data_IF_465697155461
#
_entry.id   IF_465697155461
#
_cell.length_a   1.000
_cell.length_b   1.000
_cell.length_c   1.000
_cell.angle_alpha   90.00
_cell.angle_beta   90.00
_cell.angle_gamma   90.00
#
_symmetry.space_group_name_H-M   'P 1'
#
loop_
_entity.id
_entity.type
_entity.pdbx_description
1 polymer ?
#
# COMPACT_ATOMS: atom_id res chain seq x y z
N UNK A 1 -1.56 -12.63 17.81
CA UNK A 1 -2.27 -14.02 18.65
C UNK A 1 -3.84 -13.76 18.79
N UNK A 2 -4.57 -12.69 18.42
CA UNK A 2 -5.72 -12.87 18.39
C UNK A 2 -6.72 -13.57 17.20
N UNK A 3 -6.23 -13.28 16.58
CA UNK A 3 -6.65 -14.46 15.34
C UNK A 3 -6.34 -15.64 15.19
N UNK A 4 -5.89 -16.98 16.02
CA UNK A 4 -5.83 -17.95 15.67
C UNK A 4 -7.14 -18.47 16.44
N UNK A 5 -7.73 -17.43 17.36
CA UNK A 5 -9.06 -17.74 17.84
C UNK A 5 -10.18 -17.63 17.22
N UNK A 6 -10.30 -17.04 16.01
CA UNK A 6 -11.28 -16.93 15.57
C UNK A 6 -11.65 -17.96 13.98
N UNK A 7 -11.48 -19.17 14.65
CA UNK A 7 -12.11 -20.42 13.56
C UNK A 7 -13.42 -20.99 13.93
N UNK A 8 -14.42 -19.65 13.84
CA UNK A 8 -15.74 -19.95 13.76
C UNK A 8 -16.80 -19.18 12.64
N UNK A 9 -16.25 -19.39 11.72
CA UNK A 9 -17.11 -19.25 10.55
C UNK A 9 -17.20 -17.36 10.89
N UNK A 10 -16.45 -16.73 9.40
CA UNK A 10 -16.99 -15.20 9.47
C UNK A 10 -18.53 -14.93 9.08
N UNK A 11 -18.99 -13.73 10.10
CA UNK A 11 -20.17 -13.33 10.16
C UNK A 11 -20.53 -11.96 9.27
N UNK A 12 -19.69 -11.09 10.46
CA UNK A 12 -19.94 -9.75 9.95
C UNK A 12 -18.42 -9.22 9.26
N UNK A 13 -18.86 -8.49 7.77
CA UNK A 13 -18.44 -7.93 6.89
C UNK A 13 -18.81 -6.37 6.65
N UNK A 14 -17.10 -5.95 6.33
CA UNK A 14 -17.43 -4.51 5.54
C UNK A 14 -17.43 -4.44 4.11
N UNK A 15 -17.88 -4.06 3.30
CA UNK A 15 -17.95 -3.75 1.83
C UNK A 15 -17.55 -2.59 1.85
N UNK A 16 -16.41 -2.45 1.23
CA UNK A 16 -15.99 -0.61 0.89
C UNK A 16 -15.82 -0.89 -0.65
N UNK A 17 -16.87 0.12 -1.02
CA UNK A 17 -17.06 0.08 -2.87
C UNK A 17 -16.73 1.73 -2.99
N UNK A 18 -16.70 1.87 -4.29
CA UNK A 18 -16.98 3.08 -5.59
C UNK A 18 -17.89 3.12 -6.13
N UNK A 19 -18.80 3.79 -6.45
CA UNK A 19 -19.57 4.17 -7.53
C UNK A 19 -19.06 3.80 -8.61
N UNK A 20 -17.55 4.63 -8.81
CA UNK A 20 -16.94 5.03 -10.49
C UNK A 20 -16.64 3.49 -10.92
N UNK A 21 -15.91 2.68 -9.57
CA UNK A 21 -16.03 1.09 -10.36
C UNK A 21 -16.99 0.18 -9.87
N UNK A 22 -18.12 0.24 -8.84
CA UNK A 22 -19.12 -0.62 -9.13
C UNK A 22 -20.40 0.34 -9.69
N UNK A 23 -20.58 0.65 -11.04
CA UNK A 23 -21.83 1.17 -11.22
C UNK A 23 -23.25 1.07 -10.81
N UNK A 24 -23.63 1.83 -9.90
CA UNK A 24 -25.34 1.70 -9.51
C UNK A 24 -24.85 0.34 -8.45
N UNK A 25 -23.79 0.42 -8.00
CA UNK A 25 -23.64 -0.60 -6.57
C UNK A 25 -23.87 -1.81 -6.83
N UNK A 26 -23.93 -2.32 -7.96
CA UNK A 26 -24.65 -3.61 -8.80
C UNK A 26 -23.63 -5.07 -7.92
N UNK A 27 -22.55 -4.74 -8.09
CA UNK A 27 -21.44 -5.52 -7.40
C UNK A 27 -21.61 -5.92 -5.99
N UNK A 28 -21.51 -4.54 -5.19
CA UNK A 28 -21.42 -4.38 -3.93
C UNK A 28 -23.01 -5.31 -3.02
N UNK A 29 -23.88 -4.59 -3.88
CA UNK A 29 -25.10 -5.24 -3.38
C UNK A 29 -25.55 -6.61 -3.69
N UNK A 30 -24.48 -7.41 -4.81
CA UNK A 30 -24.96 -8.90 -4.82
C UNK A 30 -24.33 -9.58 -3.62
N UNK A 31 -22.99 -8.91 -3.77
CA UNK A 31 -22.20 -9.41 -2.56
C UNK A 31 -22.91 -9.15 -1.12
N UNK A 32 -23.81 -8.41 -0.20
CA UNK A 32 -24.40 -8.14 0.21
C UNK A 32 -25.55 -8.94 0.44
N UNK A 33 -26.57 -9.20 -0.67
CA UNK A 33 -27.26 -10.10 -0.87
C UNK A 33 -27.42 -11.52 -0.22
N UNK A 34 -25.87 -11.75 -0.94
CA UNK A 34 -25.05 -13.50 -1.34
C UNK A 34 -24.88 -13.55 0.34
N UNK A 35 -23.97 -12.63 1.33
CA UNK A 35 -23.62 -12.80 2.50
C UNK A 35 -24.79 -13.02 3.35
N UNK A 36 -26.07 -12.09 3.18
CA UNK A 36 -26.80 -12.39 4.22
C UNK A 36 -27.83 -13.50 3.70
N UNK A 37 -27.89 -13.68 2.45
CA UNK A 37 -28.66 -15.35 2.19
C UNK A 37 -27.78 -16.34 3.33
N UNK A 38 -26.88 -16.12 3.47
CA UNK A 38 -25.73 -17.38 4.28
C UNK A 38 -26.11 -17.18 5.38
N UNK A 39 -26.38 -16.22 6.06
CA UNK A 39 -27.13 -16.00 7.20
C UNK A 39 -25.60 -15.10 8.24
N UNK A 40 -24.62 -14.11 7.21
CA UNK A 40 -23.94 -13.26 7.74
C UNK A 40 -24.64 -11.79 7.74
N UNK A 41 -23.76 -10.95 8.07
CA UNK A 41 -23.89 -9.58 8.15
C UNK A 41 -23.47 -8.88 7.54
N UNK A 42 -23.68 -7.90 6.73
CA UNK A 42 -22.95 -6.86 5.92
C UNK A 42 -23.46 -5.94 6.10
N UNK A 43 -22.58 -4.80 5.78
CA UNK A 43 -22.46 -3.15 5.98
C UNK A 43 -21.97 -3.13 4.71
N UNK A 44 -22.24 -1.35 3.48
CA UNK A 44 -21.55 -1.38 2.76
C UNK A 44 -21.27 0.26 2.92
N UNK A 45 -19.87 0.73 2.91
CA UNK A 45 -19.34 2.21 2.80
C UNK A 45 -19.42 2.32 1.97
N UNK A 46 -20.15 3.65 0.73
CA UNK A 46 -19.65 3.75 -0.58
C UNK A 46 -18.67 5.12 -0.64
N UNK A 47 -17.90 5.19 -1.67
CA UNK A 47 -17.31 6.51 -1.72
C UNK A 47 -16.08 6.37 -0.75
N UNK A 48 -15.45 5.41 -0.19
CA UNK A 48 -14.96 6.16 1.38
C UNK A 48 -13.48 6.46 1.12
N UNK A 49 -13.11 6.54 -0.59
CA UNK A 49 -11.86 7.41 -1.28
C UNK A 49 -11.93 8.67 -1.13
N UNK A 50 -13.21 9.47 -0.75
CA UNK A 50 -13.40 10.79 -0.22
C UNK A 50 -13.88 11.15 0.81
N UNK A 51 -13.85 10.61 1.86
CA UNK A 51 -14.19 10.79 3.03
C UNK A 51 -13.18 9.72 4.59
N UNK A 52 -11.72 10.32 3.94
CA UNK A 52 -11.22 9.72 4.79
C UNK A 52 -11.19 9.94 6.22
N UNK A 53 -12.29 10.97 6.92
CA UNK A 53 -12.17 11.10 8.56
C UNK A 53 -13.32 11.21 9.25
N UNK A 54 -14.32 11.42 7.87
CA UNK A 54 -15.84 11.52 8.62
C UNK A 54 -16.71 10.63 8.99
N UNK A 55 -16.49 9.14 8.27
CA UNK A 55 -17.61 7.96 8.90
C UNK A 55 -16.26 6.86 9.24
N UNK A 56 -15.63 7.20 9.93
CA UNK A 56 -14.57 5.89 10.32
C UNK A 56 -16.18 4.74 11.92
N UNK A 57 -17.08 5.48 11.92
CA UNK A 57 -18.10 4.93 12.81
C UNK A 57 -19.05 3.51 11.93
N UNK A 58 -18.65 3.21 10.75
CA UNK A 58 -18.91 1.88 10.25
C UNK A 58 -18.20 1.05 10.44
N UNK A 59 -16.83 0.82 10.78
CA UNK A 59 -15.90 -0.17 11.39
C UNK A 59 -16.26 -0.38 12.81
N UNK A 60 -17.15 -1.21 12.37
CA UNK A 60 -17.45 -1.80 14.50
C UNK A 60 -16.40 -2.67 15.05
N UNK A 61 -16.61 -2.96 16.16
CA UNK A 61 -15.79 -4.03 17.02
C UNK A 61 -15.75 -5.45 16.02
N UNK A 62 -17.24 -5.94 15.85
CA UNK A 62 -17.77 -6.71 15.54
C UNK A 62 -16.96 -7.24 14.07
N UNK A 63 -16.82 -6.41 13.23
CA UNK A 63 -16.07 -6.21 11.39
C UNK A 63 -15.34 -6.95 11.72
N UNK A 64 -15.64 -8.48 10.56
CA UNK A 64 -14.19 -9.73 11.12
C UNK A 64 -13.68 -9.47 9.65
N UNK A 65 -14.06 -8.95 8.71
CA UNK A 65 -13.61 -9.01 7.56
C UNK A 65 -14.02 -7.68 6.52
N UNK A 66 -12.75 -7.03 5.72
CA UNK A 66 -12.90 -5.72 4.94
C UNK A 66 -12.72 -6.31 3.42
N UNK A 67 -14.21 -6.20 3.00
CA UNK A 67 -14.41 -6.81 1.37
C UNK A 67 -13.79 -5.83 0.61
N UNK A 68 -12.87 -5.49 0.05
CA UNK A 68 -12.76 -4.25 -1.00
C UNK A 68 -12.81 -4.45 -2.53
N UNK A 69 -14.02 -3.83 -3.10
CA UNK A 69 -13.85 -3.76 -4.64
C UNK A 69 -13.73 -2.59 -5.30
N UNK A 70 -12.30 -3.01 -6.10
CA UNK A 70 -11.77 -2.69 -7.09
C UNK A 70 -10.19 -3.25 -7.50
N UNK A 71 -9.30 -2.62 -7.70
CA UNK A 71 -7.93 -2.49 -7.75
C UNK A 71 -7.21 -2.63 -6.58
N UNK A 72 -5.52 -3.07 -7.09
CA UNK A 72 -4.41 -2.08 -6.09
C UNK A 72 -4.56 -1.17 -5.89
N UNK A 73 -4.80 -0.19 -6.15
CA UNK A 73 -4.81 1.53 -5.52
C UNK A 73 -6.15 1.46 -4.44
N UNK A 74 -7.17 0.76 -4.57
CA UNK A 74 -8.49 0.43 -3.89
C UNK A 74 -8.03 0.39 -2.69
N UNK A 75 -7.32 -1.13 -2.79
CA UNK A 75 -6.68 -1.91 -1.34
C UNK A 75 -5.44 -1.48 -1.02
N UNK A 76 -5.18 -0.25 -1.18
CA UNK A 76 -4.09 0.56 -0.68
C UNK A 76 -4.72 1.76 -0.09
N UNK A 77 -5.78 1.75 -0.41
CA UNK A 77 -6.51 3.17 0.66
C UNK A 77 -7.67 2.61 1.79
N UNK A 78 -7.95 1.45 1.24
CA UNK A 78 -8.65 0.43 2.26
C UNK A 78 -7.75 0.23 3.24
N UNK A 79 -6.23 -0.57 3.13
CA UNK A 79 -5.52 -0.64 4.04
C UNK A 79 -5.10 0.45 5.03
N UNK A 80 -4.98 1.72 4.71
CA UNK A 80 -4.76 2.83 5.38
C UNK A 80 -5.77 3.15 6.14
N UNK A 81 -7.41 2.98 5.80
CA UNK A 81 -8.15 2.96 6.33
C UNK A 81 -8.56 2.21 7.53
N UNK A 82 -8.19 1.30 7.51
CA UNK A 82 -8.33 -0.19 8.80
C UNK A 82 -7.18 -0.05 9.58
N UNK A 83 -5.32 0.18 9.23
CA UNK A 83 -4.74 -0.38 9.60
C UNK A 83 -4.91 -0.04 11.25
N UNK A 84 -5.77 0.55 11.70
CA UNK A 84 -5.73 1.17 13.04
C UNK A 84 -6.59 -0.16 13.82
N UNK A 85 -7.58 -0.71 12.90
CA UNK A 85 -8.33 -1.51 13.60
C UNK A 85 -7.47 -3.05 13.46
N UNK A 86 -7.23 -3.33 12.76
CA UNK A 86 -6.75 -4.94 12.94
C UNK A 86 -7.34 -5.77 12.57
N UNK A 87 -7.70 -5.46 11.19
CA UNK A 87 -9.14 -6.01 10.34
C UNK A 87 -8.47 -6.67 9.00
N UNK A 88 -8.69 -8.10 8.68
CA UNK A 88 -8.18 -8.62 7.68
C UNK A 88 -8.81 -7.97 6.57
N UNK A 89 -7.92 -7.95 5.04
CA UNK A 89 -9.02 -7.58 3.83
C UNK A 89 -8.49 -8.19 3.18
N UNK A 90 -9.98 -8.34 2.29
CA UNK A 90 -9.89 -9.38 0.73
C UNK A 90 -10.23 -8.23 -0.36
N UNK A 91 -9.29 -8.02 -1.76
CA UNK A 91 -9.50 -7.32 -2.94
C UNK A 91 -10.59 -8.69 -3.59
N UNK A 92 -11.71 -7.62 -4.09
CA UNK A 92 -12.50 -7.96 -4.72
C UNK A 92 -12.10 -7.28 -6.14
N UNK A 93 -11.36 -8.30 -7.25
CA UNK A 93 -11.22 -7.15 -8.75
C UNK A 93 -12.32 -6.74 -9.50
N UNK A 94 -12.54 -5.86 -10.02
CA UNK A 94 -13.39 -5.01 -10.92
C UNK A 94 -12.64 -4.88 -12.16
N UNK A 95 -11.33 -4.89 -12.43
CA UNK A 95 -10.67 -4.89 -13.52
C UNK A 95 -9.47 -5.65 -14.31
N UNK A 96 -7.97 -4.99 -14.33
CA UNK A 96 -7.34 -5.97 -14.83
C UNK A 96 -6.80 -6.42 -12.85
N UNK A 97 -6.32 -7.44 -13.30
CA UNK A 97 -5.54 -8.34 -11.93
C UNK A 97 -4.31 -7.59 -11.75
N UNK A 98 -4.45 -7.40 -10.08
CA UNK A 98 -3.71 -6.80 -9.18
C UNK A 98 -2.68 -7.83 -8.38
N UNK A 99 -2.03 -7.30 -7.85
CA UNK A 99 -0.80 -8.07 -7.22
C UNK A 99 -1.67 -7.81 -5.42
N UNK A 100 -2.27 -6.99 -5.07
CA UNK A 100 -3.25 -6.79 -4.05
C UNK A 100 -5.00 -7.92 -4.13
N UNK A 101 -5.36 -7.35 -5.25
CA UNK A 101 -6.63 -8.39 -5.25
C UNK A 101 -6.34 -9.69 -5.36
N UNK A 102 -7.30 -10.64 -5.00
CA UNK A 102 -7.44 -11.80 -4.51
C UNK A 102 -8.77 -12.44 -5.66
N UNK A 103 -9.83 -12.00 -5.33
CA UNK A 103 -10.89 -12.47 -5.87
C UNK A 103 -11.34 -11.66 -7.29
N UNK A 104 -11.48 -12.89 -8.31
CA UNK A 104 -11.90 -11.89 -9.88
C UNK A 104 -13.24 -12.73 -10.13
N UNK A 105 -14.27 -11.42 -11.04
CA UNK A 105 -15.63 -11.30 -10.85
C UNK A 105 -16.27 -12.81 -11.05
N UNK A 106 -15.68 -13.40 -11.79
CA UNK A 106 -16.04 -15.14 -12.35
C UNK A 106 -15.33 -15.62 -11.31
N UNK A 107 -14.96 -16.05 -10.46
CA UNK A 107 -15.37 -16.74 -8.97
C UNK A 107 -15.61 -15.87 -7.82
N UNK A 108 -16.59 -14.86 -7.80
CA UNK A 108 -16.66 -14.27 -6.91
C UNK A 108 -17.41 -14.95 -5.67
N UNK A 109 -18.42 -15.98 -6.30
CA UNK A 109 -19.36 -16.59 -5.04
C UNK A 109 -18.35 -17.64 -4.79
N UNK A 110 -17.68 -18.38 -5.10
CA UNK A 110 -16.16 -19.25 -4.51
C UNK A 110 -15.37 -18.19 -3.57
N UNK A 111 -14.93 -16.90 -3.66
CA UNK A 111 -14.61 -16.47 -3.23
C UNK A 111 -15.22 -16.70 -1.45
N UNK A 112 -16.42 -15.84 -1.96
CA UNK A 112 -17.49 -15.47 -0.49
C UNK A 112 -17.80 -17.00 0.16
N UNK A 113 -17.77 -17.88 -0.79
CA UNK A 113 -17.80 -19.29 0.31
C UNK A 113 -16.33 -19.65 1.09
N UNK A 114 -15.30 -19.41 0.44
CA UNK A 114 -14.12 -19.52 1.38
C UNK A 114 -13.97 -18.54 2.39
N UNK A 115 -14.66 -17.26 2.23
CA UNK A 115 -14.87 -16.53 2.89
C UNK A 115 -15.67 -16.73 4.48
N UNK A 116 -16.87 -17.24 4.09
CA UNK A 116 -18.13 -17.99 4.96
C UNK A 116 -17.45 -19.05 5.60
N UNK A 117 -16.82 -20.35 4.84
CA UNK A 117 -16.22 -21.50 5.68
C UNK A 117 -15.09 -21.30 6.03
N UNK A 118 -14.59 -20.67 6.29
CA UNK A 118 -12.82 -20.30 7.07
C UNK A 118 -11.62 -20.95 6.20
N UNK A 119 -12.20 -21.23 4.64
CA UNK A 119 -10.80 -21.84 3.20
C UNK A 119 -10.40 -20.62 3.25
N UNK A 120 -9.41 -20.19 3.80
CA UNK A 120 -8.51 -19.16 3.61
C UNK A 120 -7.42 -19.02 4.16
N UNK A 121 -6.13 -18.36 3.68
CA UNK A 121 -4.97 -17.88 4.69
C UNK A 121 -4.95 -16.25 4.82
N UNK A 122 -4.36 -16.18 5.71
CA UNK A 122 -4.18 -14.25 6.51
C UNK A 122 -2.40 -14.34 5.81
N UNK A 123 -1.82 -13.32 4.67
CA UNK A 123 -0.87 -13.10 4.61
C UNK A 123 -0.72 -11.32 5.19
N UNK A 124 0.45 -11.87 6.29
CA UNK A 124 1.02 -10.26 7.28
C UNK A 124 1.73 -9.41 5.61
N UNK A 125 1.73 -8.05 5.68
CA UNK A 125 2.70 -7.59 5.11
C UNK A 125 3.18 -6.12 5.69
N UNK A 126 4.34 -6.00 5.66
CA UNK A 126 5.06 -4.81 6.49
C UNK A 126 4.34 -3.83 5.87
N UNK A 127 4.42 -2.81 6.27
CA UNK A 127 4.07 -1.22 6.07
C UNK A 127 5.39 -0.51 6.82
N UNK A 128 5.67 0.43 6.39
CA UNK A 128 6.45 1.83 6.34
C UNK A 128 5.56 2.95 7.15
N UNK A 129 6.23 3.53 7.80
CA UNK A 129 5.63 4.41 8.60
C UNK A 129 6.76 5.80 8.74
N UNK A 130 6.04 7.24 8.13
CA UNK A 130 7.03 8.09 7.41
C UNK A 130 6.16 9.03 7.91
N UNK A 131 7.32 10.12 8.23
CA UNK A 131 6.85 11.42 8.87
C UNK A 131 8.06 12.62 8.51
N UNK A 132 7.39 13.94 8.73
CA UNK A 132 8.43 15.16 7.84
C UNK A 132 8.54 15.77 9.28
N UNK A 133 9.94 16.29 9.23
CA UNK A 133 10.23 16.95 10.31
C UNK A 133 10.54 18.58 9.46
N UNK A 134 9.81 19.07 9.68
CA UNK A 134 9.97 20.76 9.52
C UNK A 134 10.84 21.99 10.87
N UNK A 135 11.60 22.85 9.94
CA UNK A 135 12.15 24.09 11.02
C UNK A 135 11.47 23.87 12.65
N UNK A 136 10.37 24.14 12.32
CA UNK A 136 9.25 24.80 13.31
C UNK A 136 8.12 23.21 14.08
N UNK A 137 8.04 22.42 13.18
CA UNK A 137 7.03 21.74 13.38
C UNK A 137 7.48 20.13 12.77
N UNK A 138 6.52 19.01 13.44
CA UNK A 138 6.53 17.28 12.81
C UNK A 138 4.96 17.40 12.28
N UNK A 139 5.20 16.42 11.11
CA UNK A 139 4.32 15.90 11.02
C UNK A 139 2.95 14.66 11.86
N UNK A 140 2.12 14.29 11.97
CA UNK A 140 1.71 13.15 12.05
C UNK A 140 2.51 11.52 11.76
N UNK A 141 2.76 10.77 12.54
CA UNK A 141 3.01 9.55 11.46
C UNK A 141 1.83 9.37 10.14
N UNK A 142 2.58 8.94 9.43
CA UNK A 142 1.57 7.93 8.13
C UNK A 142 2.00 7.06 7.75
N UNK A 143 1.17 5.90 7.72
CA UNK A 143 1.40 4.78 7.36
C UNK A 143 1.15 4.78 5.76
N UNK A 144 2.55 3.56 5.04
CA UNK A 144 2.45 3.12 3.51
C UNK A 144 2.46 1.83 3.39
N UNK A 145 1.84 1.52 2.91
CA UNK A 145 1.48 -0.52 2.79
C UNK A 145 2.66 -0.66 1.61
N UNK A 146 2.59 -0.10 0.14
CA UNK A 146 3.80 0.37 -0.83
C UNK A 146 5.25 0.98 -0.03
N UNK A 147 4.80 2.07 -0.24
CA UNK A 147 6.17 3.03 -0.53
C UNK A 147 5.65 4.08 -0.07
N UNK A 148 6.97 5.16 0.46
CA UNK A 148 7.01 6.50 0.74
C UNK A 148 8.15 7.36 -0.41
N UNK A 149 7.47 7.87 -1.13
CA UNK A 149 8.34 8.62 -2.15
C UNK A 149 8.48 10.25 -1.95
N UNK A 150 9.48 10.76 -2.03
CA UNK A 150 9.90 11.98 -2.65
C UNK A 150 10.08 12.14 -3.99
N UNK A 151 9.66 13.23 -4.41
CA UNK A 151 9.70 13.65 -5.99
C UNK A 151 9.97 15.00 -5.64
N UNK A 152 10.72 15.63 -6.83
CA UNK A 152 10.43 17.06 -7.52
C UNK A 152 9.19 17.48 -7.91
N UNK A 153 8.91 18.97 -7.59
CA UNK A 153 7.35 19.56 -8.29
C UNK A 153 7.68 20.17 -9.78
N UNK A 154 7.12 19.71 -10.33
CA UNK A 154 6.87 20.50 -12.07
C UNK A 154 7.94 20.53 -12.76
N UNK A 155 8.63 21.34 -13.35
CA UNK A 155 9.75 21.80 -13.70
C UNK A 155 11.24 22.68 -12.45
N UNK A 156 10.89 21.96 -11.53
CA UNK A 156 12.33 22.37 -10.52
C UNK A 156 13.18 21.97 -11.00
N UNK A 157 14.67 21.86 -10.59
CA UNK A 157 16.15 20.94 -10.98
C UNK A 157 15.92 20.15 -10.17
N UNK A 158 16.64 19.20 -10.61
CA UNK A 158 17.29 18.26 -9.25
C UNK A 158 17.55 18.09 -7.74
N UNK A 159 17.18 17.79 -7.47
CA UNK A 159 17.25 17.86 -5.53
C UNK A 159 18.15 16.87 -5.15
N UNK A 160 19.21 16.90 -4.10
CA UNK A 160 19.85 16.48 -3.58
C UNK A 160 19.43 16.17 -2.41
N UNK A 161 19.67 14.86 -2.41
CA UNK A 161 18.77 13.78 -0.90
C UNK A 161 20.43 13.50 -0.43
N UNK A 162 20.17 13.73 1.28
CA UNK A 162 21.39 13.13 1.58
C UNK A 162 20.20 12.23 2.53
N UNK A 163 20.85 11.00 2.37
CA UNK A 163 20.32 10.09 3.27
C UNK A 163 21.21 9.41 4.00
N UNK A 164 20.55 9.13 5.38
CA UNK A 164 21.28 8.32 6.45
C UNK A 164 20.34 7.69 6.87
N UNK A 165 21.37 6.10 7.32
CA UNK A 165 20.64 5.30 7.77
C UNK A 165 20.91 4.54 8.95
N UNK A 166 20.54 4.87 10.53
CA UNK A 166 21.01 4.60 11.58
C UNK A 166 21.85 5.57 11.94
N UNK A 167 21.68 6.78 11.53
CA UNK A 167 22.51 8.03 12.00
C UNK A 167 23.56 7.96 10.98
N UNK A 168 23.73 6.75 10.01
CA UNK A 168 25.09 6.97 9.34
C UNK A 168 25.25 7.23 8.00
N UNK A 169 25.98 8.24 7.38
CA UNK A 169 25.36 8.27 6.08
C UNK A 169 25.76 7.20 5.18
N UNK A 170 24.95 7.12 4.70
CA UNK A 170 24.86 6.15 3.49
C UNK A 170 25.01 6.56 1.89
N UNK A 171 24.46 7.62 1.50
CA UNK A 171 24.71 8.36 0.45
C UNK A 171 24.15 9.75 0.07
N UNK A 172 24.72 10.39 -1.19
CA UNK A 172 23.96 11.85 -1.35
C UNK A 172 23.46 11.36 -2.97
N UNK A 173 22.11 11.65 -3.25
CA UNK A 173 21.96 11.90 -4.61
C UNK A 173 21.13 12.81 -5.41
N UNK A 174 21.74 12.97 -6.37
CA UNK A 174 21.11 13.91 -7.08
C UNK A 174 19.81 13.10 -7.98
N UNK A 175 18.58 13.58 -7.90
CA UNK A 175 17.80 12.66 -8.70
C UNK A 175 16.72 13.74 -8.67
N UNK A 176 15.79 13.17 -9.63
CA UNK A 176 13.79 13.18 -9.68
C UNK A 176 13.27 13.30 -8.49
N UNK A 177 14.16 12.24 -7.98
CA UNK A 177 13.38 11.66 -6.43
C UNK A 177 13.97 10.32 -5.93
N UNK A 178 13.29 10.04 -4.54
CA UNK A 178 13.69 8.95 -3.87
C UNK A 178 12.60 7.97 -3.48
N UNK A 179 12.57 6.80 -4.14
CA UNK A 179 11.45 6.22 -3.08
C UNK A 179 11.73 4.76 -2.00
N UNK A 180 11.07 5.11 -1.18
CA UNK A 180 11.72 4.19 0.42
C UNK A 180 10.13 3.22 0.15
N UNK A 181 10.81 1.52 -0.37
CA UNK A 181 9.61 0.60 -0.57
C UNK A 181 9.74 -0.39 0.23
N UNK A 182 8.62 -1.20 0.55
CA UNK A 182 8.27 -2.53 1.05
C UNK A 182 8.25 -3.48 0.26
N UNK A 183 8.74 -4.87 0.40
CA UNK A 183 8.02 -5.50 -0.51
C UNK A 183 7.13 -5.85 -1.19
N UNK A 184 5.64 -5.60 -0.46
CA UNK A 184 4.53 -5.27 -1.49
C UNK A 184 5.24 -4.15 -2.67
N UNK A 185 5.37 -2.99 -2.00
CA UNK A 185 5.30 -2.21 -2.98
C UNK A 185 6.74 -2.25 -4.45
N UNK A 186 7.46 -3.54 -4.17
CA UNK A 186 8.01 -3.42 -5.03
C UNK A 186 7.81 -3.95 -6.36
N UNK A 187 6.82 -4.33 -6.89
CA UNK A 187 6.09 -4.30 -8.00
C UNK A 187 5.21 -3.03 -8.37
N UNK A 188 5.38 -1.76 -7.38
CA UNK A 188 4.88 -0.95 -7.75
C UNK A 188 5.48 0.59 -8.46
N UNK A 189 5.63 1.51 -8.07
CA UNK A 189 6.33 2.23 -8.43
C UNK A 189 7.78 2.57 -8.23
N UNK A 190 8.24 1.46 -7.48
CA UNK A 190 9.66 0.79 -7.30
C UNK A 190 10.44 0.39 -8.98
N UNK A 191 9.16 -0.93 -9.05
CA UNK A 191 9.82 -1.68 -10.59
C UNK A 191 9.60 -0.73 -11.55
N UNK A 192 8.87 0.02 -11.92
CA UNK A 192 9.25 1.75 -12.70
C UNK A 192 10.26 2.07 -12.69
N UNK A 193 11.14 2.77 -11.46
CA UNK A 193 12.38 3.67 -11.48
C UNK A 193 13.50 2.74 -11.43
N UNK A 194 13.25 1.18 -11.58
CA UNK A 194 14.50 0.04 -11.69
C UNK A 194 14.69 -0.53 -10.77
N UNK A 195 14.08 -0.59 -9.25
CA UNK A 195 14.07 -0.95 -8.38
C UNK A 195 13.94 -2.64 -8.66
N UNK A 196 14.30 -3.66 -7.62
CA UNK A 196 14.14 -4.90 -7.78
C UNK A 196 12.85 -5.91 -7.45
N UNK A 197 12.71 -6.79 -7.79
CA UNK A 197 11.05 -6.94 -7.32
C UNK A 197 11.80 -7.92 -6.36
N UNK A 198 10.85 -8.21 -5.32
CA UNK A 198 10.92 -8.90 -3.46
C UNK A 198 9.78 -9.60 -3.83
N UNK A 199 9.99 -10.83 -2.98
CA UNK A 199 9.13 -11.45 -2.45
C UNK A 199 8.27 -10.34 -1.72
N UNK A 200 6.84 -10.75 -1.50
CA UNK A 200 6.04 -9.79 -0.69
C UNK A 200 6.41 -10.25 0.65
N UNK A 201 6.75 -11.15 0.78
CA UNK A 201 6.81 -12.16 2.16
C UNK A 201 7.90 -11.80 3.10
N UNK A 202 8.69 -11.43 2.26
CA UNK A 202 10.27 -10.81 2.53
C UNK A 202 9.88 -9.93 3.39
N UNK A 203 10.99 -9.34 4.36
CA UNK A 203 11.50 -8.52 4.90
C UNK A 203 12.59 -7.27 5.74
N UNK A 204 12.01 -6.59 4.34
CA UNK A 204 13.10 -5.86 3.71
C UNK A 204 12.57 -4.30 3.85
N UNK A 205 13.31 -3.15 4.04
CA UNK A 205 13.38 -2.05 3.08
C UNK A 205 13.86 -1.79 1.58
N UNK A 206 13.28 -1.50 0.80
CA UNK A 206 14.02 -0.80 -0.29
C UNK A 206 14.05 0.50 -0.45
N UNK A 207 15.40 1.22 -0.92
CA UNK A 207 15.70 2.41 -1.20
C UNK A 207 16.05 2.31 -2.88
N UNK A 208 15.29 3.38 -3.67
CA UNK A 208 15.30 3.59 -5.18
C UNK A 208 15.56 4.72 -5.65
N UNK A 209 16.48 5.44 -6.25
CA UNK A 209 16.48 6.51 -6.79
C UNK A 209 15.44 6.81 -8.14
N UNK A 210 14.88 7.57 -8.11
CA UNK A 210 14.35 8.30 -9.87
C UNK A 210 15.07 9.04 -10.57
N UNK A 211 15.39 8.30 -11.67
CA UNK A 211 16.28 9.44 -12.46
C UNK A 211 16.94 9.66 -12.20
N UNK A 212 18.38 9.19 -11.46
CA UNK A 212 19.48 9.80 -10.84
C UNK A 212 20.37 10.37 -11.76
N UNK A 213 20.93 11.22 -11.33
CA UNK A 213 22.17 11.79 -12.24
C UNK A 213 23.79 10.97 -11.79
N UNK A 214 24.15 10.27 -11.21
CA UNK A 214 24.86 9.33 -11.09
C UNK A 214 24.78 7.92 -11.49
N UNK A 215 25.84 7.53 -12.50
CA UNK A 215 25.86 6.37 -13.52
C UNK A 215 25.60 5.46 -12.59
N UNK A 216 26.32 5.04 -11.30
CA UNK A 216 26.43 4.51 -10.13
C UNK A 216 25.12 4.38 -9.25
N UNK A 217 24.03 5.01 -8.98
CA UNK A 217 22.86 4.81 -8.18
C UNK A 217 22.10 3.37 -8.29
N UNK A 218 22.32 2.24 -7.70
CA UNK A 218 21.86 1.23 -7.63
C UNK A 218 20.49 1.65 -6.51
N UNK A 219 19.88 0.28 -6.95
CA UNK A 219 18.76 0.60 -5.45
C UNK A 219 19.01 -0.56 -4.18
N UNK A 220 19.16 -0.22 -3.33
CA UNK A 220 20.02 -0.54 -2.02
C UNK A 220 18.51 -1.34 -0.94
N UNK A 221 19.17 -2.39 -0.56
CA UNK A 221 18.00 -3.80 0.10
C UNK A 221 18.56 -3.34 1.48
N UNK A 222 17.82 -2.88 2.76
CA UNK A 222 18.32 -2.79 3.67
C UNK A 222 17.20 -3.19 4.77
N UNK A 223 17.80 -3.47 6.24
CA UNK A 223 17.20 -4.15 7.25
C UNK A 223 15.65 -4.05 7.34
N UNK A 224 14.60 -4.89 7.49
CA UNK A 224 13.63 -3.89 8.40
C UNK A 224 13.32 -3.35 9.36
N UNK A 225 15.05 -3.55 10.25
CA UNK A 225 14.77 -2.23 11.77
C UNK A 225 15.31 -1.18 11.22
N UNK A 226 15.61 -1.04 10.25
CA UNK A 226 17.24 0.42 9.74
C UNK A 226 15.87 1.59 9.85
N UNK A 227 16.63 2.40 10.45
CA UNK A 227 15.87 4.09 10.35
C UNK A 227 16.42 4.51 9.38
N UNK A 228 15.83 5.15 8.33
CA UNK A 228 16.17 6.20 7.47
C UNK A 228 15.70 7.58 7.49
N UNK A 229 16.45 8.70 7.42
CA UNK A 229 16.35 9.91 7.35
C UNK A 229 17.01 10.14 6.03
N UNK A 230 15.85 11.17 5.41
CA UNK A 230 16.08 11.82 4.29
C UNK A 230 16.25 13.10 4.13
N UNK A 231 17.20 13.82 3.98
CA UNK A 231 17.61 15.43 4.29
C UNK A 231 16.95 16.05 2.32
N UNK A 232 16.24 16.67 2.73
CA UNK A 232 16.56 17.95 1.45
C UNK A 232 17.28 18.91 1.43
N UNK A 233 18.25 19.05 0.47
CA UNK A 233 19.48 20.04 0.26
C UNK A 233 19.39 20.79 -0.79
N UNK A 234 19.40 22.13 -0.54
CA UNK A 234 19.57 22.98 -1.65
C UNK A 234 20.83 22.70 -2.50
N UNK A 235 20.46 22.98 -3.55
CA UNK A 235 21.91 22.03 -4.68
C UNK A 235 22.32 23.75 -5.13
N UNK A 236 21.99 24.36 -5.05
CA UNK A 236 22.07 25.98 -4.94
C UNK A 236 21.49 27.20 -3.88
N UNK A 237 21.70 28.24 -3.66
CA UNK A 237 21.25 29.17 -2.66
C UNK A 237 20.50 30.18 -3.39
N UNK A 238 20.17 30.40 -4.39
CA UNK A 238 19.14 31.54 -5.15
C UNK A 238 18.09 30.20 -5.50
N UNK A 239 17.46 29.37 -5.75
CA UNK A 239 15.84 28.92 -5.82
C UNK A 239 15.32 27.91 -4.84
N UNK A 240 14.52 28.33 -4.02
CA UNK A 240 13.55 27.78 -3.32
C UNK A 240 13.33 25.96 -4.27
N UNK A 241 13.26 25.17 -3.99
CA UNK A 241 13.02 23.94 -5.04
C UNK A 241 11.91 23.09 -3.94
N UNK A 242 11.06 22.79 -5.02
CA UNK A 242 9.98 22.05 -4.28
C UNK A 242 10.22 20.94 -4.51
N UNK A 243 9.68 19.87 -3.27
CA UNK A 243 9.42 18.54 -3.06
C UNK A 243 8.39 18.16 -2.76
N UNK A 244 7.56 16.89 -2.92
CA UNK A 244 6.74 16.72 -2.19
C UNK A 244 6.72 15.05 -1.75
N UNK A 245 6.27 14.66 -0.74
CA UNK A 245 6.92 13.06 -0.02
C UNK A 245 4.97 12.92 -0.19
N UNK A 246 5.22 11.64 -1.04
CA UNK A 246 3.46 10.84 -0.70
C UNK A 246 4.08 9.51 -0.61
N UNK A 247 2.36 9.11 0.12
CA UNK A 247 2.57 7.33 0.81
C UNK A 247 2.04 7.06 0.39
N UNK A 248 1.70 5.88 -0.12
CA UNK A 248 1.07 5.20 -1.03
C UNK A 248 0.73 6.25 -2.82
N UNK A 249 1.01 7.01 -3.23
CA UNK A 249 0.92 8.13 -4.17
C UNK A 249 -0.82 8.52 -3.59
N UNK A 250 -1.35 8.24 -1.81
CA UNK A 250 -2.50 8.86 -2.07
C UNK A 250 -2.55 10.35 -1.20
N UNK A 251 -1.51 10.07 0.33
CA UNK A 251 -1.73 11.48 0.79
C UNK A 251 -0.53 12.13 0.39
N UNK A 252 -0.03 13.28 0.25
CA UNK A 252 0.95 13.97 -0.27
C UNK A 252 1.38 15.57 0.95
N UNK A 253 2.48 15.24 0.98
CA UNK A 253 2.95 16.60 1.77
C UNK A 253 4.19 17.58 0.98
N UNK A 254 4.35 18.67 1.39
CA UNK A 254 4.92 19.54 0.53
C UNK A 254 6.04 19.62 1.39
N UNK A 255 7.33 19.32 0.85
CA UNK A 255 8.86 19.50 0.99
C UNK A 255 9.52 20.62 1.29
N UNK A 256 10.23 21.56 1.82
CA UNK A 256 11.43 22.50 1.47
C UNK A 256 12.33 21.48 1.70
N UNK A 257 13.66 23.21 1.62
CA UNK A 257 14.69 22.46 1.78
C UNK A 257 15.43 22.95 3.14
N UNK A 258 15.85 21.88 3.71
CA UNK A 258 16.42 21.77 5.47
C UNK A 258 14.82 21.04 6.42
N UNK A 259 14.40 20.35 5.57
CA UNK A 259 13.61 19.34 5.97
C UNK A 259 13.67 17.90 5.66
N UNK A 260 13.16 16.97 7.19
CA UNK A 260 14.21 15.66 6.83
C UNK A 260 12.85 15.20 7.12
N UNK A 261 12.56 13.81 6.06
CA UNK A 261 11.71 12.54 6.03
C UNK A 261 12.65 12.01 6.64
N UNK A 262 11.69 10.87 8.02
CA UNK A 262 12.03 10.21 8.99
C UNK A 262 11.13 9.05 7.81
N UNK A 263 11.64 7.69 7.42
CA UNK A 263 10.69 6.26 7.29
C UNK A 263 11.41 5.10 8.06
N UNK A 264 10.36 4.38 8.58
CA UNK A 264 11.04 3.34 9.68
C UNK A 264 9.81 2.42 9.47
N UNK A 265 10.06 1.21 9.51
CA UNK A 265 9.37 -0.34 9.38
C UNK A 265 7.69 -0.18 10.37
N UNK A 266 6.97 -0.06 9.94
CA UNK A 266 5.31 0.73 10.71
C UNK A 266 5.42 -1.01 12.26
N UNK A 267 5.01 -0.57 12.99
CA UNK A 267 4.53 -1.07 14.07
C UNK A 267 2.86 -2.09 13.60
N UNK A 268 2.65 -1.34 12.61
CA UNK A 268 1.21 -2.02 11.97
C UNK A 268 1.60 -2.95 10.92
N UNK A 269 0.69 -3.53 10.93
CA UNK A 269 0.80 -4.55 9.90
C UNK A 269 -0.16 -4.83 8.86
N UNK A 270 -0.28 -4.73 7.32
CA UNK A 270 -1.71 -5.17 6.83
C UNK A 270 -2.12 -6.59 6.95
N UNK A 271 -2.79 -7.43 7.07
CA UNK A 271 -3.78 -8.34 6.91
C UNK A 271 -4.49 -8.41 5.54
N UNK A 272 -3.62 -9.43 4.28
CA UNK A 272 -4.73 -9.57 3.28
C UNK A 272 -4.84 -11.33 3.39
N UNK A 273 -6.37 -11.40 3.22
CA UNK A 273 -6.66 -12.71 3.06
C UNK A 273 -6.53 -13.14 1.81
N UNK A 274 -6.31 -14.49 1.34
CA UNK A 274 -6.00 -15.24 0.31
C UNK A 274 -6.87 -16.81 0.11
N UNK A 275 -7.79 -16.61 -0.61
CA UNK A 275 -9.01 -17.56 -0.17
C UNK A 275 -8.16 -18.90 -1.32
N UNK A 276 -7.60 -18.50 -2.72
CA UNK A 276 -7.22 -19.55 -3.74
C UNK A 276 -5.45 -18.96 -3.43
N UNK A 277 -4.61 -19.63 -3.34
CA UNK A 277 -3.16 -20.49 -3.25
C UNK A 277 -2.86 -19.20 -5.08
N UNK A 278 -3.11 -18.39 -4.98
CA UNK A 278 -2.34 -17.62 -6.62
C UNK A 278 -1.30 -17.43 -6.31
N UNK A 279 -0.15 -17.96 -6.12
CA UNK A 279 1.31 -17.28 -5.62
C UNK A 279 1.34 -16.18 -6.53
N UNK A 280 1.95 -15.30 -5.81
CA UNK A 280 2.92 -14.05 -6.25
C UNK A 280 3.43 -14.53 -7.58
N UNK A 281 4.41 -15.77 -8.24
CA UNK A 281 4.87 -15.71 -9.27
C UNK A 281 3.74 -15.82 -10.09
N UNK A 282 3.10 -16.36 -9.90
CA UNK A 282 1.55 -16.34 -11.35
C UNK A 282 1.34 -14.67 -11.58
N UNK A 283 1.30 -14.19 -10.84
CA UNK A 283 0.76 -12.57 -11.17
C UNK A 283 2.02 -11.78 -11.78
N UNK A 284 3.02 -12.43 -11.30
CA UNK A 284 4.10 -11.46 -11.66
C UNK A 284 4.54 -12.03 -13.09
N UNK A 285 4.41 -12.98 -13.40
CA UNK A 285 4.57 -13.83 -15.17
C UNK A 285 3.54 -13.15 -15.75
N UNK A 286 2.56 -13.25 -15.22
CA UNK A 286 1.63 -12.27 -16.30
C UNK A 286 1.49 -11.18 -16.61
N UNK A 287 2.23 -10.16 -14.95
CA UNK A 287 2.46 -8.57 -15.66
C UNK A 287 3.50 -8.58 -15.82
N UNK A 288 5.08 -8.99 -15.92
CA UNK A 288 6.20 -8.88 -15.90
C UNK A 288 6.63 -9.65 -17.37
N UNK A 289 6.35 -10.73 -17.60
CA UNK A 289 6.62 -11.85 -18.26
C UNK A 289 6.50 -11.82 -19.73
N UNK A 290 5.58 -10.92 -20.22
CA UNK A 290 4.77 -10.69 -21.45
C UNK A 290 4.51 -12.00 -21.98
N UNK A 291 2.96 -11.79 -22.01
CA UNK A 291 2.15 -12.75 -22.49
C UNK A 291 2.60 -14.19 -23.26
N UNK A 292 2.42 -15.29 -22.42
CA UNK A 292 2.14 -16.47 -22.74
C UNK A 292 1.43 -17.41 -22.02
N UNK A 293 0.05 -16.94 -21.89
CA UNK A 293 -0.35 -17.99 -21.38
C UNK A 293 -0.34 -19.40 -21.92
N UNK A 294 0.30 -20.50 -22.07
CA UNK A 294 0.20 -21.25 -22.83
C UNK A 294 -0.78 -22.03 -22.25
N UNK A 295 -1.13 -22.51 -23.58
CA UNK A 295 -2.89 -23.32 -23.65
C UNK A 295 -3.03 -24.60 -22.83
#
# INVERSE_FOLDING_TARGET
RIWQRIRNNMKNFLILTNEKKDPGLRISKKIQDYIEKQGGISQRMCDFTRHVQKDMNCITKDTECVIVLGGDGTMLHAARLIVDHDIPMVGVNLGTLGFLTEIELSKLYDGLDGLLNDTFQIEERMMLDGRVIHADHETDHLPALNDVVIARSGFSRIISFRIMVNGKLLDVYEADGIIVSTPTGSTGYNLSAGGPVVNPKANVILITPICPHSLQSNSLVLSPEDEIDIYIENVRESQLEEAYVTFDGQVARKLQPGDVLQVRKSKKIARIIKVKGDSFYRILRIKVGGQNEEK
#
